data_IF_011708404903
#
_entry.id   IF_011708404903
#
_cell.length_a   1.000
_cell.length_b   1.000
_cell.length_c   1.000
_cell.angle_alpha   90.00
_cell.angle_beta   90.00
_cell.angle_gamma   90.00
#
_symmetry.space_group_name_H-M   'P 1'
#
loop_
_entity.id
_entity.type
_entity.pdbx_description
1 polymer ?
#
# COMPACT_ATOMS: atom_id res chain seq x y z
N UNK A 1 0.77 22.89 -6.25
CA UNK A 1 1.26 21.88 -5.51
C UNK A 1 1.38 21.89 -4.15
N UNK A 2 0.49 21.55 -3.13
CA UNK A 2 0.47 22.01 -1.98
C UNK A 2 1.73 21.14 -0.70
N UNK A 3 2.36 22.25 -0.14
CA UNK A 3 2.97 21.96 0.60
C UNK A 3 2.97 21.08 1.87
N UNK A 4 1.72 20.97 2.19
CA UNK A 4 1.53 20.08 3.42
C UNK A 4 0.94 18.56 2.69
N UNK A 5 1.01 18.31 1.61
CA UNK A 5 0.29 16.87 1.43
C UNK A 5 2.16 16.21 -0.19
N UNK A 6 2.77 15.66 0.60
CA UNK A 6 3.95 15.76 -0.90
C UNK A 6 4.00 14.82 -1.55
N UNK A 7 2.60 13.77 -1.63
CA UNK A 7 1.96 12.76 -2.15
C UNK A 7 1.71 13.64 -3.24
N UNK A 8 1.91 13.25 -4.25
CA UNK A 8 1.57 13.42 -5.97
C UNK A 8 0.94 12.54 -6.77
N UNK A 9 0.64 11.07 -6.26
CA UNK A 9 0.24 10.08 -7.03
C UNK A 9 -0.74 9.72 -5.85
N UNK A 10 -1.85 8.86 -6.66
CA UNK A 10 -2.88 8.14 -5.48
C UNK A 10 -3.67 7.06 -6.72
N UNK A 11 -4.22 6.13 -6.16
CA UNK A 11 -4.28 5.15 -6.76
C UNK A 11 -5.23 4.28 -5.74
N UNK A 12 -6.49 3.83 -6.23
CA UNK A 12 -7.35 2.59 -5.59
C UNK A 12 -6.99 1.09 -5.70
N UNK A 13 -7.05 0.75 -4.52
CA UNK A 13 -6.74 -0.36 -4.04
C UNK A 13 -8.10 -1.11 -4.34
N UNK A 14 -8.03 -2.30 -5.06
CA UNK A 14 -8.83 -2.81 -5.37
C UNK A 14 -7.95 -4.54 -6.19
N UNK A 15 -8.30 -5.51 -5.27
CA UNK A 15 -7.80 -6.56 -4.83
C UNK A 15 -8.60 -7.79 -4.20
N UNK A 16 -8.49 -8.85 -4.92
CA UNK A 16 -9.46 -9.74 -4.27
C UNK A 16 -8.74 -11.54 -4.56
N UNK A 17 -7.35 -11.49 -5.46
CA UNK A 17 -6.80 -12.57 -5.58
C UNK A 17 -5.76 -12.97 -4.38
N UNK A 18 -5.17 -13.98 -4.26
CA UNK A 18 -4.54 -14.55 -3.01
C UNK A 18 -2.91 -14.19 -3.72
N UNK A 19 -1.66 -14.04 -2.53
CA UNK A 19 -0.66 -13.69 -3.02
C UNK A 19 -0.05 -12.23 -3.47
N UNK A 20 0.43 -12.37 -4.28
CA UNK A 20 1.28 -11.23 -4.37
C UNK A 20 0.78 -10.45 -5.48
N UNK A 21 0.21 -9.10 -5.56
CA UNK A 21 -0.35 -7.95 -6.37
C UNK A 21 0.53 -6.62 -6.63
N UNK A 22 0.90 -6.54 -7.62
CA UNK A 22 2.15 -5.04 -8.06
C UNK A 22 0.97 -4.13 -7.62
N UNK A 23 0.41 -3.21 -7.11
CA UNK A 23 0.41 -1.56 -6.60
C UNK A 23 0.52 -0.86 -7.43
N UNK A 24 2.12 -0.50 -7.60
CA UNK A 24 3.11 0.76 -8.00
C UNK A 24 3.96 -0.26 -8.86
N UNK A 25 4.17 0.04 -9.80
CA UNK A 25 5.15 -0.84 -10.54
C UNK A 25 6.87 0.17 -10.30
N UNK A 26 7.79 -0.74 -10.47
CA UNK A 26 8.71 -0.48 -10.15
C UNK A 26 9.41 1.08 -11.45
N UNK A 27 10.04 2.13 -11.10
CA UNK A 27 10.42 3.05 -12.13
C UNK A 27 12.69 2.94 -11.67
N UNK A 28 13.08 3.12 -12.81
CA UNK A 28 14.52 2.75 -12.79
C UNK A 28 15.08 4.36 -11.91
N UNK A 29 15.72 3.64 -11.23
CA UNK A 29 16.47 4.77 -10.22
C UNK A 29 16.08 5.23 -9.48
N UNK A 30 14.62 5.38 -9.21
CA UNK A 30 13.78 5.98 -8.15
C UNK A 30 12.86 5.02 -7.18
N UNK A 31 12.36 5.46 -6.07
CA UNK A 31 11.68 4.61 -5.16
C UNK A 31 10.50 4.99 -5.06
N UNK A 32 9.36 4.47 -4.54
CA UNK A 32 8.41 4.16 -4.32
C UNK A 32 8.18 4.87 -2.56
N UNK A 33 7.78 6.10 -2.41
CA UNK A 33 7.19 6.57 -1.03
C UNK A 33 5.54 6.46 -0.50
N UNK A 34 5.00 5.91 0.51
CA UNK A 34 3.62 5.65 0.14
C UNK A 34 3.47 7.00 2.07
N UNK A 35 2.62 7.79 1.61
CA UNK A 35 2.50 8.79 2.42
C UNK A 35 0.69 8.86 3.07
N UNK A 36 -0.09 7.72 2.83
CA UNK A 36 -0.88 7.54 3.22
C UNK A 36 -1.70 5.88 2.93
N UNK A 37 -2.34 5.33 3.65
CA UNK A 37 -2.47 4.22 3.42
C UNK A 37 -4.52 3.79 4.07
N UNK A 38 -5.33 3.61 3.46
CA UNK A 38 -6.01 3.21 3.83
C UNK A 38 -6.66 1.77 3.19
N UNK A 39 -7.31 0.88 4.12
CA UNK A 39 -7.65 -0.55 3.83
C UNK A 39 -8.91 -0.80 4.34
N UNK A 40 -9.47 -1.85 3.46
CA UNK A 40 -11.19 -2.32 3.95
C UNK A 40 -11.20 -3.40 3.41
N UNK A 41 -11.74 -4.35 4.35
CA UNK A 41 -11.76 -5.89 4.17
C UNK A 41 -12.80 -6.85 4.06
N UNK A 42 -12.81 -7.14 3.15
CA UNK A 42 -14.53 -8.17 3.03
C UNK A 42 -15.08 -8.85 3.80
N UNK A 43 -13.43 -9.46 4.52
CA UNK A 43 -14.06 -10.86 4.75
C UNK A 43 -12.53 -10.92 5.99
N UNK A 44 -12.11 -12.07 6.85
CA UNK A 44 -10.77 -12.43 7.18
C UNK A 44 -9.56 -12.98 6.51
N UNK A 45 -8.62 -11.88 6.52
CA UNK A 45 -7.42 -11.91 5.55
C UNK A 45 -6.36 -11.48 5.80
N UNK A 46 -5.12 -11.73 6.06
CA UNK A 46 -3.82 -10.88 6.62
C UNK A 46 -3.83 -10.74 5.33
N UNK A 47 -3.51 -8.97 5.47
CA UNK A 47 -2.57 -8.41 4.38
C UNK A 47 -1.42 -7.34 4.03
N UNK A 48 -0.54 -7.56 3.64
CA UNK A 48 1.01 -7.60 3.60
C UNK A 48 1.00 -6.15 2.98
N UNK A 49 1.79 -5.37 3.11
CA UNK A 49 2.57 -4.07 2.28
C UNK A 49 3.35 -4.73 1.56
N UNK A 50 4.03 -4.96 0.73
CA UNK A 50 5.81 -5.22 0.56
C UNK A 50 6.36 -4.18 -0.27
N UNK A 51 7.63 -4.12 -0.33
CA UNK A 51 8.79 -3.67 -0.72
C UNK A 51 9.27 -4.60 -1.88
N UNK A 52 8.86 -5.05 -2.93
CA UNK A 52 9.34 -6.17 -3.43
C UNK A 52 8.92 -7.52 -2.64
N UNK A 53 9.81 -8.67 -2.65
CA UNK A 53 9.51 -9.68 -1.59
C UNK A 53 9.66 -9.29 0.04
N UNK A 54 10.19 -7.87 0.39
CA UNK A 54 10.31 -7.38 1.62
C UNK A 54 8.64 -7.02 2.13
N UNK A 55 8.63 -7.32 3.40
CA UNK A 55 7.30 -7.22 3.95
C UNK A 55 7.45 -6.05 4.68
N UNK A 56 6.70 -4.59 4.62
CA UNK A 56 6.97 -3.32 5.48
C UNK A 56 5.80 -3.71 6.86
N UNK A 57 4.57 -3.85 6.43
CA UNK A 57 3.63 -3.91 7.09
C UNK A 57 2.98 -5.05 6.87
N UNK A 58 2.48 -5.43 7.87
CA UNK A 58 1.56 -6.58 8.01
C UNK A 58 0.14 -6.06 8.87
N UNK A 59 -0.84 -5.91 8.02
CA UNK A 59 -2.55 -5.88 8.51
C UNK A 59 -3.44 -7.03 8.79
N UNK A 60 -4.02 -7.38 9.96
CA UNK A 60 -4.40 -8.60 10.56
C UNK A 60 -5.82 -8.09 10.65
N UNK A 61 -6.73 -8.59 9.60
CA UNK A 61 -8.06 -8.55 9.75
C UNK A 61 -8.83 -10.35 10.07
N UNK A 62 -9.65 -9.82 11.52
CA UNK A 62 -9.92 -11.55 11.74
C UNK A 62 -11.68 -11.51 11.02
N UNK A 63 -12.19 -10.21 10.86
CA UNK A 63 -13.49 -10.51 10.00
C UNK A 63 -13.49 -9.10 9.09
N UNK A 64 -14.44 -9.04 8.40
CA UNK A 64 -14.76 -7.79 7.77
C UNK A 64 -14.69 -6.64 8.77
N UNK A 65 -13.86 -5.79 8.02
CA UNK A 65 -13.21 -4.51 8.35
C UNK A 65 -13.06 -3.30 7.62
N UNK A 66 -12.81 -2.27 8.41
CA UNK A 66 -11.66 -0.87 7.74
C UNK A 66 -11.01 -0.39 8.95
N UNK A 67 -9.54 -0.49 8.23
CA UNK A 67 -8.95 -0.02 8.95
C UNK A 67 -8.37 1.29 9.65
N UNK A 68 -8.09 2.20 9.98
CA UNK A 68 -7.89 3.67 10.60
C UNK A 68 -6.81 4.08 9.61
N UNK A 69 -7.17 5.30 9.04
CA UNK A 69 -6.26 5.87 7.55
C UNK A 69 -5.30 5.80 8.20
N UNK A 70 -3.60 5.79 8.05
CA UNK A 70 -2.75 6.31 7.78
C UNK A 70 -2.06 7.24 7.25
N UNK A 71 -1.66 8.60 7.40
CA UNK A 71 -1.36 9.72 6.87
C UNK A 71 -0.58 10.34 7.72
N UNK A 72 0.75 10.35 6.77
CA UNK A 72 2.19 11.16 7.07
C UNK A 72 2.01 12.47 5.89
N UNK A 73 2.12 13.99 6.38
CA UNK A 73 1.86 14.95 5.55
C UNK A 73 3.52 15.31 5.05
N UNK A 74 4.34 15.35 6.00
CA UNK A 74 5.48 15.83 6.27
C UNK A 74 7.12 14.79 5.81
N UNK A 75 6.19 13.36 5.96
CA UNK A 75 7.61 12.33 5.54
C UNK A 75 6.34 10.89 5.08
N UNK A 76 7.37 10.28 4.44
CA UNK A 76 6.95 8.85 4.13
C UNK A 76 6.54 8.40 4.82
N UNK A 77 5.17 7.31 5.45
CA UNK A 77 5.27 6.14 6.00
C UNK A 77 6.23 5.14 5.74
N UNK A 78 6.03 4.80 4.70
CA UNK A 78 7.11 3.75 3.86
C UNK A 78 7.66 4.67 3.11
N UNK A 79 9.11 3.93 2.92
CA UNK A 79 9.86 4.09 1.74
C UNK A 79 10.64 2.52 0.89
N UNK A 80 10.36 3.19 -0.07
CA UNK A 80 10.59 1.36 -0.90
C UNK A 80 12.34 1.72 -1.28
N UNK A 81 12.74 0.04 -2.00
CA UNK A 81 14.06 0.27 -2.54
C UNK A 81 13.96 0.97 -3.60
N UNK A 82 15.13 1.42 -3.99
CA UNK A 82 15.25 1.70 -5.59
C UNK A 82 14.90 0.29 -6.45
N UNK A 83 14.30 0.75 -7.60
CA UNK A 83 14.31 -0.31 -8.71
C UNK A 83 13.44 -1.06 -8.45
N UNK A 84 12.00 -0.92 -7.08
CA UNK A 84 11.45 -2.15 -6.63
C UNK A 84 10.22 -1.65 -6.69
N UNK A 85 9.02 -2.63 -7.31
CA UNK A 85 7.85 -2.20 -7.10
C UNK A 85 7.08 -2.40 -5.85
N UNK A 86 6.03 -1.83 -5.31
CA UNK A 86 5.13 -2.02 -3.89
C UNK A 86 4.14 -2.67 -5.12
N UNK A 87 4.50 -3.86 -3.77
CA UNK A 87 3.40 -4.73 -3.57
C UNK A 87 2.51 -5.21 -2.40
N UNK A 88 0.88 -5.95 -2.72
CA UNK A 88 0.11 -6.06 -2.35
C UNK A 88 -0.01 -7.27 -1.56
N UNK A 89 -0.31 -8.26 -0.72
CA UNK A 89 0.10 -9.54 -0.54
C UNK A 89 -1.27 -9.88 0.09
N UNK A 90 -1.99 -10.90 -0.11
CA UNK A 90 -3.37 -11.27 0.61
C UNK A 90 -2.91 -12.99 1.19
N UNK A 91 -2.96 -13.07 2.25
CA UNK A 91 -2.95 -14.23 2.33
C UNK A 91 -3.97 -15.84 2.28
N UNK A 92 -5.33 -14.77 1.29
CA UNK A 92 -6.46 -15.48 1.25
C UNK A 92 -7.49 -14.50 -0.22
N UNK A 93 -8.23 -15.09 -0.97
CA UNK A 93 -9.32 -14.94 -1.88
C UNK A 93 -9.80 -13.91 -1.27
N UNK A 94 -10.02 -12.90 -0.64
CA UNK A 94 -11.14 -12.48 -0.27
C UNK A 94 -11.07 -10.52 -0.62
N UNK A 95 -11.70 -9.58 -0.78
CA UNK A 95 -12.16 -8.20 -1.45
C UNK A 95 -11.25 -7.60 -0.31
N UNK A 96 -10.13 -7.02 -0.76
CA UNK A 96 -9.62 -5.35 -0.44
C UNK A 96 -9.71 -4.68 -1.24
N UNK A 97 -10.12 -3.30 -0.32
CA UNK A 97 -10.18 -2.10 -1.10
C UNK A 97 -9.68 -1.19 -0.42
N UNK A 98 -9.37 -0.05 -1.03
CA UNK A 98 -8.91 1.23 -0.42
C UNK A 98 -8.18 2.07 -1.22
N UNK A 99 -7.21 2.68 -0.98
CA UNK A 99 -6.47 4.20 -1.54
C UNK A 99 -5.15 4.26 -0.94
N UNK A 100 -4.64 4.50 -1.58
CA UNK A 100 -2.64 4.45 -1.05
C UNK A 100 -2.14 5.95 -2.06
N UNK A 101 -1.65 6.90 -1.25
CA UNK A 101 -1.24 8.06 -2.00
C UNK A 101 0.60 7.69 -1.65
N UNK A 102 0.97 8.34 -2.79
CA UNK A 102 2.29 7.93 -2.72
C UNK A 102 3.45 8.83 -4.16
N UNK A 103 4.53 9.05 -3.90
CA UNK A 103 5.28 9.28 -4.42
C UNK A 103 6.26 8.57 -5.48
N UNK A 104 6.58 8.73 -6.60
CA UNK A 104 7.93 8.27 -7.00
C UNK A 104 8.69 9.09 -7.23
N UNK A 105 10.24 8.61 -6.88
CA UNK A 105 11.20 9.91 -6.59
C UNK A 105 12.46 8.92 -6.19
#
# INVERSE_FOLDING_TARGET
MDAFNPADSSLRINVAASGDTALVAEAPGKRIKVHALRLSAAGAVVVQIKDGSTVLETFNFPAAGTMPPLELRHAPYYTGTTNTALNINLSGAVQVDGRIEYTVA
#
